data_IF_999955611972
#
_entry.id   IF_999955611972
#
_cell.length_a   1.000
_cell.length_b   1.000
_cell.length_c   1.000
_cell.angle_alpha   90.00
_cell.angle_beta   90.00
_cell.angle_gamma   90.00
#
_symmetry.space_group_name_H-M   'P 1'
#
loop_
_entity.id
_entity.type
_entity.pdbx_description
1 polymer ?
#
# COMPACT_ATOMS: atom_id res chain seq x y z
N UNK A 1 19.90 -36.72 -40.88
CA UNK A 1 20.05 -35.72 -40.18
C UNK A 1 20.11 -35.25 -39.26
N UNK A 2 19.49 -36.60 -38.46
CA UNK A 2 19.63 -36.10 -36.62
C UNK A 2 20.85 -36.41 -35.69
N UNK A 3 21.94 -36.75 -36.70
CA UNK A 3 22.78 -37.68 -35.94
C UNK A 3 24.26 -36.71 -36.14
N UNK A 4 23.96 -36.12 -37.20
CA UNK A 4 25.12 -34.76 -37.35
C UNK A 4 24.88 -33.27 -36.66
N UNK A 5 23.90 -32.66 -35.94
CA UNK A 5 23.44 -31.66 -35.57
C UNK A 5 24.25 -31.39 -34.23
N UNK A 6 25.55 -31.86 -33.71
CA UNK A 6 26.44 -31.34 -32.84
C UNK A 6 27.01 -30.18 -33.25
N UNK A 7 27.30 -28.68 -33.01
CA UNK A 7 28.13 -27.85 -33.42
C UNK A 7 27.86 -27.22 -34.17
N UNK A 8 26.62 -26.52 -34.10
CA UNK A 8 26.48 -25.17 -34.90
C UNK A 8 27.09 -25.32 -36.31
N UNK A 9 27.44 -26.18 -36.94
CA UNK A 9 27.99 -26.15 -38.05
C UNK A 9 26.88 -26.38 -39.25
N UNK A 10 27.47 -25.69 -40.59
CA UNK A 10 26.55 -25.86 -41.63
C UNK A 10 26.88 -27.16 -42.31
N UNK A 11 25.63 -27.41 -42.31
CA UNK A 11 25.98 -29.20 -43.58
C UNK A 11 25.47 -29.22 -44.21
N UNK A 12 26.35 -29.13 -45.30
CA UNK A 12 26.19 -29.93 -46.59
C UNK A 12 25.32 -31.02 -47.08
N UNK A 13 24.85 -31.88 -47.69
CA UNK A 13 24.60 -33.01 -48.11
C UNK A 13 23.59 -33.53 -49.17
N UNK A 14 23.88 -34.48 -49.97
CA UNK A 14 23.21 -35.11 -50.85
C UNK A 14 21.71 -35.32 -50.55
N UNK A 15 20.73 -35.08 -51.34
CA UNK A 15 19.53 -35.79 -51.02
C UNK A 15 19.77 -37.67 -51.36
N UNK A 16 18.58 -38.43 -51.54
CA UNK A 16 18.29 -39.83 -52.11
C UNK A 16 18.22 -39.44 -53.52
N UNK A 17 17.51 -38.39 -54.13
CA UNK A 17 17.63 -37.86 -55.47
C UNK A 17 18.93 -37.26 -55.64
N UNK A 18 20.03 -37.03 -55.34
CA UNK A 18 20.89 -36.82 -56.17
C UNK A 18 21.60 -35.05 -56.13
N UNK A 19 20.18 -34.48 -55.56
CA UNK A 19 20.59 -33.28 -55.11
C UNK A 19 20.99 -32.40 -53.79
N UNK A 20 22.10 -31.55 -53.84
CA UNK A 20 22.34 -30.73 -52.92
C UNK A 20 22.30 -30.10 -52.22
N UNK A 21 21.95 -30.25 -50.47
CA UNK A 21 21.28 -29.08 -49.65
C UNK A 21 22.02 -28.88 -48.79
N UNK A 22 21.85 -27.63 -48.66
CA UNK A 22 22.56 -26.56 -47.52
C UNK A 22 21.44 -26.45 -46.40
N UNK A 23 22.36 -26.59 -45.24
CA UNK A 23 21.52 -26.55 -43.92
C UNK A 23 22.50 -25.99 -42.99
N UNK A 24 21.40 -24.88 -42.15
CA UNK A 24 22.80 -23.82 -41.02
C UNK A 24 21.60 -24.19 -39.93
N UNK A 25 21.63 -24.78 -38.58
CA UNK A 25 20.91 -25.01 -37.63
C UNK A 25 21.16 -23.37 -36.95
N UNK A 26 20.04 -22.80 -36.47
CA UNK A 26 19.84 -21.76 -35.53
C UNK A 26 19.81 -21.82 -34.03
N UNK A 27 20.85 -21.57 -33.44
CA UNK A 27 20.60 -21.46 -32.14
C UNK A 27 20.37 -20.11 -31.41
N UNK A 28 19.06 -19.98 -30.77
CA UNK A 28 19.32 -18.90 -29.84
C UNK A 28 19.27 -19.03 -28.29
N UNK A 29 20.35 -18.28 -27.80
CA UNK A 29 20.68 -18.86 -26.41
C UNK A 29 21.05 -20.19 -25.85
N UNK A 30 21.73 -21.05 -26.70
CA UNK A 30 22.19 -22.10 -26.77
C UNK A 30 20.74 -23.23 -27.02
N UNK A 31 20.07 -22.97 -27.58
CA UNK A 31 18.76 -23.71 -27.74
C UNK A 31 18.65 -23.65 -29.61
N UNK A 32 18.20 -25.17 -30.03
CA UNK A 32 17.85 -25.04 -31.28
C UNK A 32 16.04 -24.58 -31.61
N UNK A 33 16.56 -22.81 -32.37
CA UNK A 33 15.30 -22.41 -32.40
C UNK A 33 14.67 -22.70 -33.66
N UNK A 34 15.44 -23.34 -34.81
CA UNK A 34 14.99 -23.43 -36.58
C UNK A 34 16.39 -23.75 -37.03
N UNK A 35 16.21 -23.83 -38.64
CA UNK A 35 17.05 -24.30 -39.47
C UNK A 35 17.00 -22.88 -40.65
N UNK A 36 18.25 -22.48 -41.21
CA UNK A 36 17.95 -21.98 -42.49
C UNK A 36 18.44 -22.85 -43.41
N UNK A 37 17.65 -23.63 -44.43
CA UNK A 37 18.00 -24.27 -45.72
C UNK A 37 17.99 -23.61 -47.13
N UNK A 38 18.87 -23.98 -47.90
CA UNK A 38 19.26 -23.25 -49.09
C UNK A 38 19.40 -24.91 -50.01
N UNK A 39 18.69 -25.15 -50.96
CA UNK A 39 19.80 -26.12 -52.05
C UNK A 39 18.89 -26.63 -53.07
N UNK A 40 18.37 -27.91 -53.33
CA UNK A 40 17.90 -28.31 -54.55
C UNK A 40 18.69 -27.93 -56.00
N UNK A 41 20.33 -28.02 -55.62
CA UNK A 41 21.31 -27.84 -56.64
C UNK A 41 21.56 -29.07 -57.57
N UNK A 42 22.29 -29.21 -58.07
CA UNK A 42 23.30 -30.24 -58.67
C UNK A 42 24.78 -29.97 -58.23
N UNK A 43 25.31 -30.76 -57.64
CA UNK A 43 26.92 -31.00 -57.68
C UNK A 43 27.32 -31.39 -58.65
N UNK A 44 26.95 -32.22 -59.64
CA UNK A 44 27.54 -32.55 -61.00
C UNK A 44 26.44 -32.82 -62.12
N UNK A 45 26.58 -32.55 -63.19
CA UNK A 45 25.78 -32.76 -64.25
C UNK A 45 25.36 -34.28 -64.28
N UNK A 46 24.26 -34.94 -64.37
CA UNK A 46 23.67 -36.10 -64.23
C UNK A 46 23.61 -36.59 -65.70
N UNK A 47 23.70 -37.51 -66.21
CA UNK A 47 23.83 -38.24 -67.28
C UNK A 47 22.46 -38.99 -67.68
N UNK A 48 21.81 -39.11 -68.51
CA UNK A 48 20.07 -39.90 -68.83
C UNK A 48 19.66 -41.24 -67.93
N UNK A 49 20.63 -41.88 -68.18
CA UNK A 49 21.13 -43.08 -67.47
C UNK A 49 20.90 -43.31 -65.68
N UNK A 50 21.55 -41.96 -65.78
CA UNK A 50 21.69 -41.88 -64.34
C UNK A 50 20.64 -40.85 -63.41
N UNK A 51 19.95 -40.13 -64.51
CA UNK A 51 19.22 -39.60 -64.03
C UNK A 51 17.40 -40.29 -64.57
N UNK A 52 17.52 -41.73 -65.38
CA UNK A 52 16.89 -42.26 -64.89
C UNK A 52 16.29 -43.41 -63.76
N UNK A 53 17.50 -43.35 -63.42
CA UNK A 53 17.81 -44.62 -62.00
C UNK A 53 17.49 -43.46 -60.62
N UNK A 54 18.02 -42.48 -60.89
CA UNK A 54 17.06 -41.46 -59.79
C UNK A 54 15.68 -41.88 -60.33
N UNK A 55 15.18 -41.43 -60.97
CA UNK A 55 13.19 -41.62 -61.49
C UNK A 55 12.70 -42.57 -60.96
N UNK A 56 13.13 -44.15 -61.39
CA UNK A 56 12.95 -45.01 -60.39
C UNK A 56 12.42 -45.74 -58.93
N UNK A 57 13.72 -44.65 -58.18
CA UNK A 57 13.41 -44.00 -57.01
C UNK A 57 12.20 -43.19 -55.95
N UNK A 58 11.31 -42.59 -57.22
CA UNK A 58 10.86 -41.42 -56.87
C UNK A 58 8.58 -42.05 -56.84
N UNK A 59 8.85 -42.50 -55.50
CA UNK A 59 7.72 -43.23 -54.95
C UNK A 59 6.07 -42.40 -55.19
N UNK A 60 6.64 -41.25 -55.07
CA UNK A 60 5.32 -40.09 -55.12
C UNK A 60 4.67 -40.03 -56.55
N UNK A 61 5.35 -40.58 -57.58
CA UNK A 61 5.10 -40.04 -58.88
C UNK A 61 4.03 -40.60 -59.43
N UNK A 62 2.89 -40.80 -59.93
CA UNK A 62 1.63 -41.22 -59.89
C UNK A 62 1.56 -42.23 -61.71
N UNK A 63 1.95 -41.60 -62.61
CA UNK A 63 1.85 -41.72 -63.74
C UNK A 63 3.17 -41.56 -64.42
N UNK A 64 3.36 -42.29 -65.92
CA UNK A 64 4.41 -41.84 -66.61
C UNK A 64 4.86 -40.66 -66.96
N UNK A 65 3.74 -39.47 -67.42
CA UNK A 65 3.69 -38.11 -67.97
C UNK A 65 4.47 -37.67 -66.89
N UNK A 66 3.98 -37.72 -65.76
CA UNK A 66 4.04 -36.78 -64.49
C UNK A 66 6.30 -37.32 -64.29
N UNK A 67 6.36 -38.37 -64.43
CA UNK A 67 7.50 -39.01 -64.23
C UNK A 67 8.42 -37.57 -65.39
N UNK A 68 8.29 -37.62 -66.63
CA UNK A 68 8.59 -37.40 -67.73
C UNK A 68 8.62 -35.91 -67.69
N UNK A 69 7.69 -35.33 -67.03
CA UNK A 69 7.44 -33.74 -66.74
C UNK A 69 8.93 -33.47 -65.65
N UNK A 70 8.87 -34.21 -64.57
CA UNK A 70 9.74 -33.87 -63.42
C UNK A 70 11.26 -34.30 -63.48
N UNK A 71 11.69 -35.15 -64.72
CA UNK A 71 12.82 -35.09 -65.31
C UNK A 71 12.90 -34.23 -66.44
N UNK A 72 12.53 -33.43 -66.93
CA UNK A 72 12.57 -32.07 -67.64
C UNK A 72 12.75 -31.10 -66.54
N UNK A 73 11.82 -30.99 -65.58
CA UNK A 73 12.12 -30.14 -64.48
C UNK A 73 13.69 -30.37 -63.65
N UNK A 74 14.13 -31.63 -63.24
CA UNK A 74 15.40 -31.92 -62.82
C UNK A 74 16.83 -31.26 -63.58
N UNK A 75 16.09 -31.55 -64.71
CA UNK A 75 17.21 -31.24 -66.10
C UNK A 75 17.44 -29.51 -65.77
N UNK A 76 16.57 -28.76 -65.85
CA UNK A 76 16.58 -27.25 -65.52
C UNK A 76 17.22 -27.16 -64.43
N UNK A 77 17.51 -27.83 -63.04
CA UNK A 77 17.93 -27.32 -61.83
C UNK A 77 19.39 -26.57 -62.38
N UNK A 78 19.63 -25.81 -61.05
CA UNK A 78 21.35 -25.10 -61.80
C UNK A 78 22.37 -26.02 -61.29
N UNK A 79 23.44 -26.58 -61.67
CA UNK A 79 24.63 -27.27 -61.49
C UNK A 79 25.45 -26.16 -61.03
N UNK A 80 26.08 -26.14 -59.71
CA UNK A 80 27.30 -25.56 -59.27
C UNK A 80 28.30 -25.97 -58.88
N UNK A 81 29.03 -26.03 -58.96
CA UNK A 81 30.72 -26.28 -59.03
C UNK A 81 31.23 -26.16 -57.63
N UNK A 82 32.22 -26.90 -56.90
CA UNK A 82 32.71 -26.39 -55.80
C UNK A 82 33.11 -25.36 -55.87
N UNK A 83 33.67 -24.15 -56.04
CA UNK A 83 33.69 -22.86 -55.82
C UNK A 83 32.34 -22.67 -55.37
N UNK A 84 31.37 -22.47 -56.44
CA UNK A 84 30.33 -21.94 -56.20
C UNK A 84 29.47 -22.74 -54.69
N UNK A 85 29.30 -23.61 -54.64
CA UNK A 85 29.25 -24.32 -53.46
C UNK A 85 29.90 -23.91 -51.98
N UNK A 86 30.82 -23.51 -52.01
CA UNK A 86 31.99 -23.17 -51.26
C UNK A 86 31.30 -21.59 -51.00
N UNK A 87 31.00 -20.79 -51.79
CA UNK A 87 30.30 -19.36 -51.40
C UNK A 87 29.20 -19.57 -51.19
N UNK A 88 28.30 -20.35 -51.79
CA UNK A 88 26.74 -20.91 -51.19
C UNK A 88 27.01 -20.98 -49.42
N UNK A 89 28.11 -21.96 -48.85
CA UNK A 89 28.43 -21.91 -47.71
C UNK A 89 28.71 -20.51 -46.59
N UNK A 90 29.30 -19.89 -47.38
CA UNK A 90 29.93 -18.77 -46.49
C UNK A 90 28.85 -17.63 -46.36
N UNK A 91 28.34 -17.56 -47.94
CA UNK A 91 26.73 -16.46 -47.66
C UNK A 91 26.09 -17.30 -46.15
N UNK A 92 25.38 -18.43 -46.72
CA UNK A 92 24.55 -19.11 -45.66
C UNK A 92 25.56 -19.00 -44.38
N UNK A 93 26.70 -19.08 -44.19
CA UNK A 93 27.02 -19.02 -42.78
C UNK A 93 27.02 -17.43 -42.23
N UNK A 94 27.29 -16.71 -43.02
CA UNK A 94 26.90 -14.95 -42.88
C UNK A 94 25.60 -14.91 -42.30
N UNK A 95 24.12 -15.64 -43.50
CA UNK A 95 22.88 -14.85 -43.05
C UNK A 95 22.18 -15.90 -41.43
N UNK A 96 23.38 -16.87 -41.46
CA UNK A 96 22.79 -17.64 -40.19
C UNK A 96 23.18 -16.89 -39.02
N UNK A 97 23.99 -16.30 -38.66
CA UNK A 97 24.64 -16.17 -38.20
C UNK A 97 24.13 -14.06 -37.48
N UNK A 98 23.81 -13.67 -38.66
CA UNK A 98 23.44 -12.61 -38.46
C UNK A 98 21.78 -12.37 -38.07
N UNK A 99 21.07 -13.61 -38.38
CA UNK A 99 20.00 -13.98 -37.98
C UNK A 99 19.80 -14.16 -36.28
N UNK A 100 20.79 -14.80 -35.80
CA UNK A 100 20.75 -15.42 -34.80
C UNK A 100 20.90 -13.87 -33.52
N UNK A 101 21.81 -13.54 -34.09
CA UNK A 101 22.38 -11.68 -33.69
C UNK A 101 20.81 -10.74 -33.38
N UNK A 102 20.26 -10.55 -34.74
CA UNK A 102 19.05 -10.24 -34.58
C UNK A 102 17.82 -10.25 -33.57
N UNK A 103 18.00 -11.90 -33.41
CA UNK A 103 17.08 -12.60 -32.42
C UNK A 103 17.37 -12.61 -31.08
N UNK A 104 18.71 -12.32 -30.91
CA UNK A 104 19.32 -12.45 -29.42
C UNK A 104 18.86 -10.65 -29.01
N UNK A 105 19.40 -10.07 -29.95
CA UNK A 105 19.13 -8.29 -29.80
C UNK A 105 17.88 -8.29 -29.46
N UNK A 106 16.85 -8.38 -30.31
CA UNK A 106 15.07 -8.30 -30.21
C UNK A 106 15.17 -8.90 -28.69
N UNK A 107 15.15 -9.97 -28.45
CA UNK A 107 14.86 -11.11 -26.68
C UNK A 107 15.64 -10.13 -26.08
N UNK A 108 17.02 -10.00 -26.17
CA UNK A 108 17.60 -8.74 -24.85
C UNK A 108 16.47 -7.26 -25.05
N UNK A 109 16.34 -6.63 -25.92
CA UNK A 109 15.69 -5.58 -25.85
C UNK A 109 13.85 -5.31 -25.40
N UNK A 110 13.71 -6.66 -25.75
CA UNK A 110 12.32 -7.12 -24.81
C UNK A 110 12.12 -7.23 -23.45
N UNK A 111 13.29 -8.40 -23.05
CA UNK A 111 13.35 -7.98 -21.17
C UNK A 111 13.51 -6.77 -21.19
N UNK A 112 14.48 -5.77 -21.39
CA UNK A 112 14.82 -4.37 -20.29
C UNK A 112 13.22 -3.68 -20.89
N UNK A 113 12.55 -3.60 -21.58
CA UNK A 113 11.32 -2.64 -22.07
C UNK A 113 10.61 -3.57 -20.81
N UNK A 114 10.10 -5.07 -20.79
CA UNK A 114 9.33 -5.27 -19.73
C UNK A 114 10.17 -5.21 -18.08
N UNK A 115 11.41 -5.09 -17.88
CA UNK A 115 12.02 -4.76 -16.76
C UNK A 115 11.49 -3.26 -16.41
N UNK A 116 12.01 -2.33 -17.34
CA UNK A 116 11.85 -0.79 -17.20
C UNK A 116 9.97 -0.41 -16.88
N UNK A 117 9.43 -1.54 -17.40
CA UNK A 117 7.69 -1.06 -17.40
C UNK A 117 7.42 -1.25 -15.85
N UNK A 118 7.87 -2.90 -15.32
CA UNK A 118 7.40 -3.18 -13.87
C UNK A 118 8.37 -2.12 -12.76
N UNK A 119 9.25 -1.65 -13.36
CA UNK A 119 10.04 -0.43 -12.09
C UNK A 119 9.23 1.02 -12.06
N UNK A 120 8.64 1.18 -13.22
CA UNK A 120 8.25 2.27 -13.63
C UNK A 120 6.45 2.01 -12.61
N UNK A 121 6.06 0.94 -12.65
CA UNK A 121 4.82 0.64 -12.12
C UNK A 121 4.92 0.40 -10.10
N UNK A 122 6.64 -0.29 -10.39
CA UNK A 122 6.54 0.23 -8.23
C UNK A 122 7.17 1.26 -7.81
N UNK A 123 7.45 2.39 -8.83
CA UNK A 123 7.94 3.84 -8.57
C UNK A 123 6.76 4.63 -8.36
N UNK A 124 5.77 4.41 -9.47
CA UNK A 124 4.50 4.53 -9.14
C UNK A 124 3.61 4.37 -7.87
N UNK A 125 3.52 3.57 -7.83
CA UNK A 125 2.92 2.41 -6.47
C UNK A 125 3.29 3.24 -5.30
N UNK A 126 4.52 3.34 -4.77
CA UNK A 126 5.37 3.83 -3.73
C UNK A 126 5.19 5.25 -3.67
N UNK A 127 5.03 6.20 -4.72
CA UNK A 127 4.87 7.64 -4.66
C UNK A 127 3.37 7.48 -4.13
N UNK A 128 2.33 7.14 -4.72
CA UNK A 128 1.14 7.18 -4.10
C UNK A 128 0.71 6.39 -3.06
N UNK A 129 1.76 5.45 -2.63
CA UNK A 129 1.17 5.21 -0.84
C UNK A 129 1.41 6.38 0.35
N UNK A 130 2.77 7.06 -0.70
CA UNK A 130 3.89 8.01 0.40
C UNK A 130 2.55 9.31 0.46
N UNK A 131 1.72 9.66 -0.78
CA UNK A 131 0.56 10.69 -0.61
C UNK A 131 -0.24 10.20 0.29
N UNK A 132 -0.74 9.23 -0.06
CA UNK A 132 -1.52 8.66 0.70
C UNK A 132 -1.45 8.76 2.33
N UNK A 133 -0.50 8.60 2.58
CA UNK A 133 0.17 7.94 4.45
C UNK A 133 -0.11 9.88 4.62
N UNK A 134 0.62 10.81 3.52
CA UNK A 134 0.78 12.14 4.18
C UNK A 134 -0.62 12.83 4.04
N UNK A 135 -1.59 12.32 3.33
CA UNK A 135 -2.87 12.72 3.15
C UNK A 135 -3.82 12.36 4.28
N UNK A 136 -3.21 10.90 4.69
CA UNK A 136 -4.03 10.09 6.24
C UNK A 136 -3.06 10.94 7.39
N UNK A 137 -2.08 11.58 7.36
CA UNK A 137 -1.34 11.66 8.82
C UNK A 137 -2.02 13.49 8.72
N UNK A 138 -1.99 13.98 7.88
CA UNK A 138 -2.68 15.85 7.75
C UNK A 138 -4.15 15.36 7.68
N UNK A 139 -4.56 14.92 7.38
CA UNK A 139 -6.26 14.63 8.40
C UNK A 139 -6.33 13.87 9.90
N UNK A 140 -5.42 12.62 10.36
CA UNK A 140 -5.37 12.89 11.68
C UNK A 140 -4.77 14.10 12.43
N UNK A 141 -3.79 14.82 12.03
CA UNK A 141 -3.64 16.55 12.63
C UNK A 141 -4.66 16.86 12.53
N UNK A 142 -5.42 17.44 12.02
CA UNK A 142 -6.82 18.14 11.51
C UNK A 142 -7.61 17.62 12.29
N UNK A 143 -8.27 16.60 12.74
CA UNK A 143 -8.94 15.86 13.56
C UNK A 143 -8.32 16.00 15.15
N UNK A 144 -7.53 16.38 15.49
CA UNK A 144 -7.09 16.63 16.86
C UNK A 144 -7.36 18.02 16.96
N UNK A 145 -7.99 19.03 16.20
CA UNK A 145 -8.66 20.11 17.34
C UNK A 145 -9.87 19.82 16.09
N UNK A 146 -10.87 20.09 17.76
CA UNK A 146 -12.02 20.24 17.06
C UNK A 146 -12.25 21.81 16.92
N UNK A 147 -13.13 21.79 15.46
CA UNK A 147 -13.20 23.46 14.69
C UNK A 147 -13.98 24.03 15.20
N UNK A 148 -14.99 23.48 15.65
CA UNK A 148 -16.20 23.66 16.54
C UNK A 148 -16.39 24.08 17.67
N UNK A 149 -15.32 23.88 18.45
CA UNK A 149 -14.85 24.25 19.54
C UNK A 149 -14.25 25.70 19.74
N UNK A 150 -13.09 25.57 18.52
CA UNK A 150 -12.09 26.67 18.67
C UNK A 150 -12.99 28.04 18.24
N UNK A 151 -13.84 27.97 16.97
CA UNK A 151 -14.93 28.86 16.59
C UNK A 151 -15.75 29.40 17.51
N UNK A 152 -16.11 28.41 18.55
CA UNK A 152 -17.10 29.04 19.50
C UNK A 152 -16.12 29.55 20.77
N UNK A 153 -15.38 29.23 21.38
CA UNK A 153 -14.10 29.77 21.95
C UNK A 153 -13.79 31.06 21.55
N UNK A 154 -13.40 31.22 19.97
CA UNK A 154 -12.97 32.71 19.34
C UNK A 154 -14.41 33.66 19.57
N UNK A 155 -15.50 33.19 19.57
CA UNK A 155 -16.58 33.68 19.38
C UNK A 155 -16.97 34.30 20.88
N UNK A 156 -16.86 34.05 21.62
CA UNK A 156 -16.73 33.75 22.96
C UNK A 156 -15.95 35.06 23.74
N UNK A 157 -14.76 34.75 23.38
CA UNK A 157 -13.78 35.80 23.72
C UNK A 157 -14.11 37.10 22.70
N UNK A 158 -14.67 37.25 21.39
CA UNK A 158 -14.72 38.42 20.93
C UNK A 158 -16.34 39.05 22.07
N UNK A 159 -17.23 38.14 21.74
CA UNK A 159 -18.33 38.63 22.98
C UNK A 159 -17.88 39.44 23.96
N UNK A 160 -16.97 38.64 24.81
CA UNK A 160 -16.55 39.47 25.98
C UNK A 160 -15.59 40.62 25.49
N UNK A 161 -15.14 40.84 24.89
CA UNK A 161 -14.04 41.71 24.82
C UNK A 161 -14.87 43.10 24.47
N UNK A 162 -16.76 42.53 24.07
CA UNK A 162 -17.24 43.82 23.40
C UNK A 162 -17.99 44.34 24.66
N UNK A 163 -18.04 43.45 25.74
CA UNK A 163 -18.71 44.59 27.01
C UNK A 163 -17.74 44.61 28.12
N UNK A 164 -16.52 44.86 27.54
CA UNK A 164 -15.48 45.32 28.59
C UNK A 164 -14.51 44.67 29.54
N UNK A 165 -15.36 42.95 29.54
CA UNK A 165 -14.86 42.07 30.37
C UNK A 165 -13.65 41.74 30.45
N UNK A 166 -12.70 42.59 30.19
CA UNK A 166 -11.21 42.44 30.24
C UNK A 166 -11.02 41.08 31.00
N UNK A 167 -11.12 41.49 32.37
CA UNK A 167 -10.81 40.15 33.03
C UNK A 167 -10.61 38.78 32.64
N UNK A 168 -11.95 38.15 32.43
CA UNK A 168 -12.92 37.32 31.71
C UNK A 168 -12.46 36.85 30.14
N UNK A 169 -12.32 37.90 29.31
CA UNK A 169 -11.13 38.14 28.21
C UNK A 169 -10.13 37.14 28.26
N UNK A 170 -9.62 37.86 29.35
CA UNK A 170 -8.10 37.64 29.92
C UNK A 170 -7.45 35.90 30.09
N UNK A 171 -8.51 35.54 30.96
CA UNK A 171 -8.57 34.10 31.70
C UNK A 171 -8.94 33.33 30.44
N UNK A 172 -9.72 33.75 29.44
CA UNK A 172 -10.67 32.69 28.69
C UNK A 172 -9.55 32.71 27.14
N UNK A 173 -8.89 33.71 27.44
CA UNK A 173 -7.47 33.48 26.00
C UNK A 173 -6.63 33.07 26.65
N UNK A 174 -6.06 32.73 27.68
CA UNK A 174 -4.64 31.82 28.54
C UNK A 174 -5.66 30.53 28.67
N UNK A 175 -6.64 30.12 28.93
CA UNK A 175 -7.22 28.50 28.85
C UNK A 175 -7.34 28.02 27.69
N UNK A 176 -7.54 28.86 26.34
CA UNK A 176 -7.35 28.43 25.24
C UNK A 176 -5.91 28.03 25.11
N UNK A 177 -4.85 28.77 25.14
CA UNK A 177 -3.70 29.12 24.68
C UNK A 177 -3.01 27.67 25.46
N UNK A 178 -3.33 27.52 26.61
CA UNK A 178 -3.02 26.28 27.29
C UNK A 178 -3.68 25.02 27.24
N UNK A 179 -5.06 25.24 26.75
CA UNK A 179 -5.39 23.98 25.54
C UNK A 179 -4.82 23.46 24.32
N UNK A 180 -4.67 24.71 23.63
CA UNK A 180 -3.86 24.61 22.27
C UNK A 180 -2.21 24.07 22.09
N UNK A 181 -1.83 24.56 23.33
CA UNK A 181 -0.39 23.63 23.56
C UNK A 181 -0.73 23.01 23.68
N UNK A 182 -1.22 22.31 24.50
CA UNK A 182 -0.99 20.87 25.15
C UNK A 182 -1.71 19.95 23.52
N UNK A 183 -2.36 20.22 23.09
CA UNK A 183 -3.33 19.32 21.72
C UNK A 183 -2.45 19.58 20.59
N UNK A 184 -1.36 20.62 20.64
CA UNK A 184 -0.65 20.67 19.33
C UNK A 184 0.90 20.45 19.71
N UNK A 185 1.01 19.93 21.06
CA UNK A 185 2.32 19.21 21.61
C UNK A 185 2.86 18.39 20.67
N UNK A 186 4.02 18.28 20.16
CA UNK A 186 4.78 16.71 19.56
C UNK A 186 4.67 15.66 20.29
N UNK A 187 3.71 14.46 20.04
CA UNK A 187 3.93 13.51 20.64
C UNK A 187 5.47 13.00 21.04
N UNK A 188 5.76 12.87 22.81
CA UNK A 188 6.77 12.10 22.81
C UNK A 188 6.70 11.00 21.79
N UNK A 189 8.05 10.28 22.20
CA UNK A 189 8.13 9.26 21.11
C UNK A 189 7.33 7.72 21.13
N UNK A 190 6.68 8.00 22.68
CA UNK A 190 5.98 6.90 22.70
C UNK A 190 4.88 7.27 23.30
N UNK A 191 4.39 8.35 22.59
CA UNK A 191 2.54 8.86 23.18
C UNK A 191 2.14 8.47 24.22
N UNK A 192 2.25 8.66 25.36
CA UNK A 192 2.45 8.59 26.74
C UNK A 192 2.75 9.81 27.17
N UNK A 193 1.91 10.31 28.26
CA UNK A 193 2.36 11.86 29.26
C UNK A 193 1.72 11.32 31.01
N UNK A 194 2.34 12.14 31.54
CA UNK A 194 1.53 12.09 32.85
C UNK A 194 0.38 12.59 33.09
N UNK A 195 -0.52 11.84 33.82
CA UNK A 195 -1.72 12.05 34.27
C UNK A 195 -2.06 13.80 34.36
N UNK A 196 -1.12 14.06 35.16
CA UNK A 196 -1.57 15.51 35.71
C UNK A 196 -1.92 16.43 34.45
N UNK A 197 -1.07 16.18 33.40
CA UNK A 197 -0.53 16.81 31.82
C UNK A 197 -1.96 16.91 31.43
N UNK A 198 -3.09 15.03 31.34
CA UNK A 198 -3.88 15.11 30.55
C UNK A 198 -4.87 15.68 31.49
N UNK A 199 -4.85 16.12 32.78
CA UNK A 199 -5.84 16.77 33.52
C UNK A 199 -5.85 18.32 33.92
N UNK A 200 -4.65 19.02 33.49
CA UNK A 200 -4.55 20.11 33.04
C UNK A 200 -5.46 20.65 32.02
N UNK A 201 -4.99 19.87 31.03
CA UNK A 201 -5.75 20.28 29.56
C UNK A 201 -7.34 20.02 29.78
N UNK A 202 -7.96 19.05 30.56
CA UNK A 202 -9.25 18.96 30.75
C UNK A 202 -9.76 20.36 31.60
N UNK A 203 -8.67 20.38 32.34
CA UNK A 203 -9.49 22.12 33.73
C UNK A 203 -9.39 23.16 32.75
N UNK A 204 -8.46 23.32 31.99
CA UNK A 204 -8.19 24.22 30.74
C UNK A 204 -9.70 24.58 29.90
N UNK A 205 -9.46 23.33 29.47
CA UNK A 205 -11.37 23.21 28.62
C UNK A 205 -12.30 23.19 29.41
N UNK A 206 -12.67 22.97 30.56
CA UNK A 206 -13.62 22.99 31.19
C UNK A 206 -13.53 25.00 31.52
N UNK A 207 -12.75 25.06 32.08
CA UNK A 207 -12.58 26.60 32.72
C UNK A 207 -13.36 27.05 31.14
N UNK A 208 -13.18 27.24 30.00
CA UNK A 208 -13.25 27.84 28.80
C UNK A 208 -15.45 27.67 28.63
N UNK A 209 -15.67 26.18 28.71
CA UNK A 209 -16.76 26.03 28.99
C UNK A 209 -18.02 26.64 30.41
N UNK A 210 -17.17 26.89 31.32
CA UNK A 210 -17.90 27.50 31.95
C UNK A 210 -18.18 28.64 31.69
N UNK A 211 -16.91 29.91 31.49
CA UNK A 211 -17.44 31.02 30.64
C UNK A 211 -18.47 31.12 29.69
N UNK A 212 -18.34 30.43 28.88
CA UNK A 212 -19.66 30.44 27.94
C UNK A 212 -20.87 29.52 28.78
N UNK A 213 -21.07 28.61 29.46
CA UNK A 213 -21.93 28.54 29.91
C UNK A 213 -22.54 29.19 31.57
N UNK A 214 -22.10 29.74 32.07
CA UNK A 214 -21.68 30.23 33.39
C UNK A 214 -22.27 29.56 34.30
N UNK A 215 -23.38 30.29 34.98
CA UNK A 215 -24.23 29.04 36.29
C UNK A 215 -24.26 27.90 35.58
N UNK A 216 -25.02 27.06 34.65
CA UNK A 216 -25.44 26.32 34.41
C UNK A 216 -24.40 25.12 34.00
N UNK A 217 -23.37 25.10 34.33
CA UNK A 217 -22.28 24.23 34.90
C UNK A 217 -21.37 24.59 35.65
N UNK A 218 -21.24 23.83 36.50
CA UNK A 218 -20.56 23.53 37.63
C UNK A 218 -20.16 21.82 37.35
N UNK A 219 -18.67 21.66 37.65
CA UNK A 219 -17.54 21.16 37.66
C UNK A 219 -16.29 20.67 38.65
N UNK A 220 -16.36 19.59 39.23
CA UNK A 220 -15.11 18.79 40.00
C UNK A 220 -14.74 18.28 39.47
N UNK A 221 -12.91 18.23 40.04
CA UNK A 221 -12.03 17.25 39.53
C UNK A 221 -11.59 16.80 40.91
N UNK A 222 -11.65 16.02 41.27
CA UNK A 222 -11.04 14.91 42.51
C UNK A 222 -9.69 14.44 42.12
N UNK A 223 -8.41 14.42 42.72
CA UNK A 223 -7.79 13.44 42.01
C UNK A 223 -6.77 13.38 43.46
N UNK A 224 -6.16 11.73 43.36
CA UNK A 224 -4.85 11.70 44.41
C UNK A 224 -3.94 11.68 44.15
N UNK A 225 -3.06 12.70 44.78
CA UNK A 225 -1.68 13.08 44.40
C UNK A 225 -0.77 12.46 43.63
N UNK A 226 -1.30 10.95 43.85
CA UNK A 226 -0.40 10.43 43.48
C UNK A 226 -0.11 9.76 42.32
N UNK A 227 -1.37 9.86 41.59
CA UNK A 227 -1.73 9.73 40.23
C UNK A 227 -0.98 10.69 39.15
N UNK A 228 -1.21 11.64 39.46
CA UNK A 228 -0.23 12.56 38.49
C UNK A 228 0.71 12.33 37.93
N UNK A 229 2.00 11.52 38.51
CA UNK A 229 2.62 11.04 38.17
C UNK A 229 2.42 9.67 36.91
N UNK A 230 1.58 9.10 37.08
CA UNK A 230 1.23 7.57 36.07
C UNK A 230 0.83 8.11 34.83
N UNK A 231 1.64 7.19 34.08
CA UNK A 231 1.97 7.60 32.71
C UNK A 231 0.69 6.91 31.92
N UNK A 232 -0.21 7.72 31.30
CA UNK A 232 -1.21 7.60 30.52
C UNK A 232 -1.18 7.80 28.71
N UNK A 233 -1.74 7.36 28.17
CA UNK A 233 -1.99 7.61 26.66
C UNK A 233 -2.40 9.02 26.48
N UNK A 234 -1.66 9.75 25.63
CA UNK A 234 -2.03 11.11 25.13
C UNK A 234 -3.31 11.20 24.40
N UNK A 235 -4.24 12.26 25.39
CA UNK A 235 -5.53 12.75 25.22
C UNK A 235 -6.28 11.36 25.17
N UNK A 236 -6.18 10.60 26.84
CA UNK A 236 -6.81 9.74 26.81
C UNK A 236 -8.77 10.34 27.69
N UNK A 237 -8.49 11.26 28.34
CA UNK A 237 -9.36 12.05 29.11
C UNK A 237 -10.32 12.83 28.27
N UNK A 238 -9.62 13.75 27.89
CA UNK A 238 -10.15 14.72 26.92
C UNK A 238 -11.48 14.21 26.11
N UNK A 239 -11.43 13.14 24.93
CA UNK A 239 -12.91 12.72 24.24
C UNK A 239 -13.50 12.04 24.98
N UNK A 240 -13.83 11.60 26.25
CA UNK A 240 -14.44 11.23 27.44
C UNK A 240 -15.31 12.91 27.90
N UNK A 241 -14.74 13.53 28.24
CA UNK A 241 -15.04 15.04 29.10
C UNK A 241 -16.14 15.84 27.43
N UNK A 242 -15.36 16.01 26.44
CA UNK A 242 -16.18 16.54 25.53
C UNK A 242 -17.53 15.50 25.11
N UNK A 243 -17.44 14.69 24.81
CA UNK A 243 -18.68 13.29 25.23
C UNK A 243 -19.79 13.77 26.00
N UNK A 244 -19.13 14.08 27.33
CA UNK A 244 -20.08 14.45 28.45
C UNK A 244 -20.61 15.59 28.51
N UNK A 245 -19.69 17.20 28.10
CA UNK A 245 -19.97 18.31 27.57
C UNK A 245 -20.96 18.53 26.58
N UNK A 246 -20.75 17.99 25.37
CA UNK A 246 -21.75 18.24 23.92
C UNK A 246 -22.89 17.04 23.72
N UNK A 247 -22.67 16.38 23.81
CA UNK A 247 -23.55 15.20 24.11
C UNK A 247 -24.90 15.13 25.17
N UNK A 248 -23.86 15.01 26.23
CA UNK A 248 -24.74 14.88 27.99
C UNK A 248 -25.10 16.23 28.58
N UNK A 249 -24.63 17.34 28.19
CA UNK A 249 -25.09 18.34 29.44
C UNK A 249 -25.60 19.56 28.14
N UNK A 250 -25.19 19.79 27.33
CA UNK A 250 -25.30 21.46 25.98
C UNK A 250 -26.19 20.92 25.64
N UNK A 251 -27.42 19.74 25.44
CA UNK A 251 -28.89 19.12 25.06
C UNK A 251 -29.80 19.59 26.42
N UNK A 252 -29.06 19.31 27.39
CA UNK A 252 -29.84 19.72 28.81
C UNK A 252 -30.30 20.81 29.13
N UNK A 253 -31.63 20.83 29.30
CA UNK A 253 -31.67 22.28 30.29
C UNK A 253 -31.69 22.61 31.51
N UNK A 254 -30.91 21.29 31.83
CA UNK A 254 -30.79 21.63 33.38
C UNK A 254 -29.75 21.99 33.85
N UNK A 255 -29.23 22.68 34.77
CA UNK A 255 -27.67 22.71 35.36
C UNK A 255 -27.38 21.51 35.24
N UNK A 256 -26.06 21.67 34.59
CA UNK A 256 -25.14 20.78 34.14
C UNK A 256 -23.89 20.35 35.53
N UNK A 257 -23.61 19.44 35.60
CA UNK A 257 -22.85 18.75 37.08
C UNK A 257 -22.29 17.91 36.24
N UNK A 258 -20.62 17.90 36.11
CA UNK A 258 -19.44 17.17 36.05
C UNK A 258 -18.54 16.64 37.01
N UNK A 259 -18.30 15.57 37.21
CA UNK A 259 -17.16 15.26 38.48
C UNK A 259 -16.53 14.34 37.66
N UNK A 260 -14.71 14.51 37.77
CA UNK A 260 -13.74 13.74 37.55
C UNK A 260 -13.09 13.33 38.48
N UNK A 261 -13.34 11.95 38.69
CA UNK A 261 -12.54 11.72 40.09
C UNK A 261 -11.63 10.57 39.69
N UNK A 262 -10.20 10.66 40.20
CA UNK A 262 -9.26 10.07 39.72
C UNK A 262 -8.37 9.54 41.15
N UNK A 263 -8.20 7.81 41.32
CA UNK A 263 -8.10 7.24 42.83
C UNK A 263 -6.68 6.55 42.54
N UNK A 264 -5.98 6.28 43.41
CA UNK A 264 -4.79 5.35 43.11
C UNK A 264 -5.50 3.90 43.49
N UNK A 265 -5.49 3.19 43.40
CA UNK A 265 -5.98 1.50 44.35
C UNK A 265 -4.48 0.40 43.82
N UNK A 266 -3.55 0.50 44.91
CA UNK A 266 -2.09 -0.39 44.48
C UNK A 266 -1.74 -0.06 43.33
N UNK A 267 -1.64 -0.85 42.22
CA UNK A 267 -0.48 -0.84 41.57
C UNK A 267 -1.99 -0.24 40.28
N UNK A 268 -3.02 0.24 40.12
CA UNK A 268 -3.83 0.43 38.97
C UNK A 268 -4.35 2.05 39.63
N UNK A 269 -5.01 2.69 38.54
CA UNK A 269 -5.46 3.92 38.34
C UNK A 269 -6.88 3.94 38.37
N UNK A 270 -8.07 4.26 39.05
CA UNK A 270 -9.44 4.00 39.25
C UNK A 270 -10.16 5.53 38.70
N UNK A 271 -10.32 5.84 37.52
CA UNK A 271 -10.97 6.86 36.87
C UNK A 271 -12.50 6.88 37.02
N UNK A 272 -13.04 8.12 37.35
CA UNK A 272 -14.44 8.19 37.12
C UNK A 272 -14.93 9.33 36.55
N UNK A 273 -15.52 9.32 35.77
CA UNK A 273 -15.90 10.60 34.92
C UNK A 273 -17.62 10.17 35.15
N UNK A 274 -18.55 11.47 35.23
CA UNK A 274 -19.80 11.12 35.61
C UNK A 274 -20.75 12.88 35.55
N UNK A 275 -21.27 12.75 34.39
CA UNK A 275 -22.34 13.62 33.93
C UNK A 275 -23.56 13.46 34.52
N UNK A 276 -24.60 14.84 34.76
CA UNK A 276 -26.24 14.67 34.94
C UNK A 276 -26.78 14.94 33.98
N UNK A 277 -26.45 14.77 32.77
CA UNK A 277 -26.88 14.70 31.30
C UNK A 277 -28.34 14.14 30.46
N UNK A 278 -28.50 14.11 29.89
CA UNK A 278 -29.28 13.60 29.30
C UNK A 278 -29.92 12.33 28.93
N UNK A 279 -27.72 11.57 29.11
CA UNK A 279 -28.14 9.91 29.35
C UNK A 279 -28.29 9.37 27.56
N UNK A 280 -28.50 8.35 27.33
CA UNK A 280 -28.99 7.59 26.82
C UNK A 280 -29.34 5.97 27.16
N UNK A 281 -30.06 5.44 25.98
CA UNK A 281 -30.31 3.90 26.40
C UNK A 281 -29.50 2.64 26.35
N UNK A 282 -29.17 1.86 26.99
CA UNK A 282 -27.90 1.23 26.55
C UNK A 282 -27.91 0.10 25.49
N UNK A 283 -29.14 -0.42 25.09
CA UNK A 283 -29.47 -1.06 24.09
C UNK A 283 -29.43 -0.48 22.64
N UNK A 284 -29.20 0.74 22.84
CA UNK A 284 -29.82 1.91 21.41
C UNK A 284 -28.15 2.35 21.10
N UNK A 285 -27.79 2.21 22.22
CA UNK A 285 -25.95 2.98 21.97
C UNK A 285 -25.22 2.22 20.90
N UNK A 286 -24.13 2.85 20.44
CA UNK A 286 -22.87 3.02 19.15
C UNK A 286 -22.25 3.43 19.63
N UNK A 287 -21.50 3.00 19.74
CA UNK A 287 -19.96 3.95 20.19
C UNK A 287 -19.97 4.43 19.18
N UNK A 288 -19.20 6.31 19.71
CA UNK A 288 -18.80 7.06 18.71
C UNK A 288 -17.31 7.11 18.45
N UNK A 289 -16.34 7.94 17.33
CA UNK A 289 -15.32 8.02 17.46
C UNK A 289 -14.49 8.18 18.62
N UNK A 290 -14.94 8.65 19.42
CA UNK A 290 -14.36 9.46 20.72
C UNK A 290 -13.90 8.20 21.37
N UNK A 291 -15.16 7.35 21.70
CA UNK A 291 -14.63 6.37 23.21
C UNK A 291 -13.82 5.30 22.28
N UNK A 292 -14.42 4.86 20.95
CA UNK A 292 -13.78 3.75 20.34
C UNK A 292 -12.28 4.14 20.12
N UNK A 293 -11.80 5.25 19.58
CA UNK A 293 -10.22 6.06 19.79
C UNK A 293 -9.82 5.60 21.52
N UNK A 294 -10.95 5.99 22.69
CA UNK A 294 -9.94 5.63 23.73
C UNK A 294 -9.58 4.35 24.09
N UNK A 295 -10.86 3.18 23.71
CA UNK A 295 -10.56 2.31 23.84
C UNK A 295 -9.46 1.18 23.06
N UNK A 296 -9.67 1.68 22.00
CA UNK A 296 -8.09 1.06 20.84
C UNK A 296 -6.91 1.98 21.71
N UNK A 297 -6.74 3.36 21.92
CA UNK A 297 -5.72 3.43 22.99
C UNK A 297 -5.50 2.30 24.16
N UNK A 298 -6.22 2.05 24.94
CA UNK A 298 -6.21 1.23 26.12
C UNK A 298 -5.61 0.33 25.80
N UNK A 299 -6.35 -0.75 24.36
CA UNK A 299 -5.86 -1.64 23.94
C UNK A 299 -4.37 -1.84 23.93
N UNK A 300 -4.06 -0.79 22.67
CA UNK A 300 -2.50 -0.68 22.48
C UNK A 300 -1.38 -0.63 23.57
N UNK A 301 -1.42 0.15 24.49
CA UNK A 301 -0.83 0.33 25.76
C UNK A 301 -1.17 -0.27 27.08
N UNK A 302 -2.21 -1.07 26.91
CA UNK A 302 -2.72 -1.72 28.30
C UNK A 302 -2.95 -3.58 28.21
N UNK A 303 -3.41 -3.42 26.69
CA UNK A 303 -4.55 -5.18 26.48
C UNK A 303 -4.80 -5.38 27.04
N UNK A 304 -4.93 -6.33 27.74
CA UNK A 304 -6.20 -6.56 28.76
C UNK A 304 -5.79 -6.32 30.47
N UNK A 305 -5.33 -5.44 30.37
CA UNK A 305 -4.75 -5.03 31.86
C UNK A 305 -5.69 -3.67 31.76
N UNK A 306 -6.54 -2.94 31.04
CA UNK A 306 -7.47 -1.82 31.31
C UNK A 306 -8.68 -2.54 30.72
N UNK A 307 -9.14 -1.44 31.56
CA UNK A 307 -11.12 -2.12 31.43
C UNK A 307 -11.40 -0.09 30.97
N UNK A 308 -12.97 -0.14 29.98
CA UNK A 308 -13.75 0.64 30.22
C UNK A 308 -14.87 0.46 30.40
N UNK A 309 -15.76 1.08 31.14
CA UNK A 309 -17.26 0.73 31.54
C UNK A 309 -18.57 2.17 31.45
N UNK A 310 -18.74 1.54 30.31
CA UNK A 310 -19.86 2.91 30.20
C UNK A 310 -21.39 2.53 30.71
N UNK A 311 -22.28 3.58 31.62
CA UNK A 311 -22.89 3.19 32.16
C UNK A 311 -24.21 4.35 32.17
N UNK A 312 -25.18 4.16 31.55
CA UNK A 312 -26.12 5.38 31.23
C UNK A 312 -27.92 5.05 31.43
N UNK A 313 -28.29 6.16 32.20
CA UNK A 313 -29.84 6.14 32.04
C UNK A 313 -30.57 7.63 31.76
N UNK A 314 -31.46 7.05 30.64
CA UNK A 314 -31.92 8.26 30.24
C UNK A 314 -32.18 9.25 31.18
N UNK A 315 -32.11 10.68 31.11
CA UNK A 315 -32.79 11.92 31.73
C UNK A 315 -31.77 11.33 32.79
N UNK A 316 -30.87 10.59 33.17
CA UNK A 316 -30.01 10.12 34.38
C UNK A 316 -28.53 10.61 34.67
N UNK A 317 -28.17 11.12 32.99
CA UNK A 317 -26.54 10.89 32.59
C UNK A 317 -26.01 10.20 32.83
N UNK A 318 -24.70 10.10 32.47
CA UNK A 318 -23.93 9.07 32.09
C UNK A 318 -22.55 8.85 33.22
N UNK A 319 -22.18 7.62 33.26
CA UNK A 319 -20.73 7.09 34.12
C UNK A 319 -20.10 6.33 33.59
N UNK A 320 -19.23 6.95 33.17
CA UNK A 320 -17.68 6.31 32.91
C UNK A 320 -16.64 5.83 33.64
N UNK A 321 -16.51 4.45 33.49
CA UNK A 321 -15.38 4.06 34.56
C UNK A 321 -14.24 3.19 34.00
N UNK A 322 -12.99 4.19 34.22
CA UNK A 322 -11.66 3.70 33.75
C UNK A 322 -10.88 2.91 34.35
N UNK A 323 -9.69 1.50 34.50
CA UNK A 323 -9.15 1.46 35.48
C UNK A 323 -7.76 0.97 34.78
N UNK A 324 -6.77 0.96 35.05
CA UNK A 324 -5.81 1.06 34.08
C UNK A 324 -4.70 0.71 35.33
N UNK A 325 -3.56 0.10 34.72
CA UNK A 325 -2.23 -0.39 35.76
C UNK A 325 -1.66 0.81 35.89
N UNK A 326 -0.71 1.25 36.84
CA UNK A 326 0.27 2.47 37.17
C UNK A 326 1.01 2.97 35.78
N UNK A 327 1.81 1.84 35.26
CA UNK A 327 2.31 1.97 33.84
C UNK A 327 1.57 0.99 32.87
N UNK A 328 1.85 1.16 31.82
CA UNK A 328 1.25 0.48 30.69
C UNK A 328 2.29 -0.68 30.43
N UNK A 329 1.43 -1.85 29.79
CA UNK A 329 2.05 -3.01 29.81
C UNK A 329 3.63 -2.99 28.40
N UNK A 330 2.88 -2.32 27.28
CA UNK A 330 3.88 -2.04 26.11
C UNK A 330 4.45 -0.43 26.28
N UNK A 331 5.43 -0.44 27.11
CA UNK A 331 6.32 0.34 26.09
C UNK A 331 6.82 0.57 25.04
N UNK A 332 6.77 1.53 23.68
CA UNK A 332 6.99 1.17 22.44
C UNK A 332 8.58 1.36 22.76
#
# INVERSE_FOLDING_TARGET
>A
IRTSLKQGDIHMYTCANGLTDLCAPLYINGRLAGFLASGQVQSKMIGDAELEGVSKRWTFVRNDEERAFLIEKYRQLPVLDETELKRALEIMRLLSTQIVELCEINLARQKILEQSLLLSQQRQRGADMEHALHRAQLKALRNQINPHFLFNSLNCIARLALFEAAKKTMEMTEQLADYLRYTLQEQSEHGLVCFGEELQCVRSYLAIYRVRFGDRLSFSVEEDPEVRECLVPFMLLQPLVENALIHGLEPSLRKGKLLLAAKKEKDSIHIVLKDNGVGFEMNRFREGMGLANVRKRLHLYYEKSASIEVRSIPRGGTRIELRLLERPVNLP
#
